data_IF_796548885289
#
_entry.id   IF_796548885289
#
_cell.length_a   1.000
_cell.length_b   1.000
_cell.length_c   1.000
_cell.angle_alpha   90.00
_cell.angle_beta   90.00
_cell.angle_gamma   90.00
#
_symmetry.space_group_name_H-M   'P 1'
#
loop_
_entity.id
_entity.type
_entity.pdbx_description
1 polymer ?
#
# COMPACT_ATOMS: atom_id res chain seq x y z
N UNK A 1 -19.67 -8.19 3.40
CA UNK A 1 -19.22 -6.50 2.47
C UNK A 1 -18.12 -7.04 1.58
N UNK A 2 -16.91 -7.32 2.00
CA UNK A 2 -15.83 -7.70 1.76
C UNK A 2 -15.69 -8.61 -0.12
N UNK A 3 -16.67 -9.82 0.73
CA UNK A 3 -17.16 -11.06 -0.59
C UNK A 3 -17.90 -10.61 -1.31
N UNK A 4 -19.03 -9.76 -0.82
CA UNK A 4 -19.81 -9.23 -1.87
C UNK A 4 -19.40 -8.43 -2.85
N UNK A 5 -18.21 -7.90 -3.04
CA UNK A 5 -17.51 -7.01 -4.16
C UNK A 5 -16.77 -7.95 -4.58
N UNK A 6 -15.92 -9.32 -3.53
CA UNK A 6 -15.23 -9.97 -4.58
C UNK A 6 -15.78 -10.95 -6.04
N UNK A 7 -17.13 -11.15 -5.25
CA UNK A 7 -17.95 -12.33 -6.11
C UNK A 7 -18.48 -11.21 -7.37
N UNK A 8 -18.14 -10.39 -7.14
CA UNK A 8 -18.50 -9.56 -8.97
C UNK A 8 -17.60 -10.51 -10.04
N UNK A 9 -18.03 -10.71 -11.04
CA UNK A 9 -17.29 -11.45 -12.09
C UNK A 9 -16.87 -10.31 -12.92
N UNK A 10 -15.52 -10.44 -13.44
CA UNK A 10 -14.80 -10.25 -13.96
C UNK A 10 -14.32 -10.56 -15.65
N UNK A 11 -15.13 -11.63 -16.35
CA UNK A 11 -15.41 -12.53 -16.77
C UNK A 11 -13.47 -13.16 -17.12
N UNK A 12 -13.36 -12.89 -16.14
CA UNK A 12 -11.47 -13.98 -16.05
C UNK A 12 -11.13 -14.81 -15.35
N UNK A 13 -12.33 -15.79 -15.53
CA UNK A 13 -12.31 -17.20 -14.71
C UNK A 13 -12.25 -17.14 -13.39
N UNK A 14 -11.33 -16.21 -12.65
CA UNK A 14 -10.95 -16.27 -11.39
C UNK A 14 -12.33 -15.98 -10.55
N UNK A 15 -12.11 -16.65 -8.97
CA UNK A 15 -13.02 -16.78 -8.24
C UNK A 15 -12.59 -16.34 -6.91
N UNK A 16 -13.00 -15.31 -6.32
CA UNK A 16 -12.19 -14.95 -5.17
C UNK A 16 -13.21 -14.88 -3.97
N UNK A 17 -12.44 -15.99 -2.32
CA UNK A 17 -13.23 -15.86 -1.66
C UNK A 17 -11.95 -14.91 -0.38
N UNK A 18 -12.63 -14.23 -0.16
CA UNK A 18 -12.30 -13.74 1.45
C UNK A 18 -12.81 -14.43 2.57
N UNK A 19 -11.25 -14.83 3.12
CA UNK A 19 -11.47 -15.62 4.36
C UNK A 19 -12.10 -14.67 5.78
N UNK A 20 -11.47 -15.49 6.94
CA UNK A 20 -11.79 -14.37 8.06
C UNK A 20 -10.24 -13.18 8.05
N UNK A 21 -10.58 -12.45 9.19
CA UNK A 21 -9.48 -11.53 9.77
C UNK A 21 -8.46 -12.41 10.37
N UNK A 22 -7.60 -12.05 9.66
CA UNK A 22 -5.87 -13.23 10.54
C UNK A 22 -5.20 -12.13 11.45
N UNK A 23 -5.37 -10.86 10.97
CA UNK A 23 -4.11 -10.12 11.99
C UNK A 23 -5.21 -8.53 12.17
N UNK A 24 -5.21 -7.94 12.87
CA UNK A 24 -5.24 -6.71 13.08
C UNK A 24 -3.76 -5.53 12.69
N UNK A 25 -4.27 -4.55 11.98
CA UNK A 25 -2.93 -3.84 11.88
C UNK A 25 -3.25 -2.39 12.71
N UNK A 26 -1.84 -1.95 13.30
CA UNK A 26 -2.20 -0.68 14.26
C UNK A 26 -1.49 0.39 13.11
N UNK A 27 -1.19 0.32 12.38
CA UNK A 27 -0.32 1.53 11.65
C UNK A 27 -1.25 2.19 10.94
N UNK A 28 -2.83 2.61 10.67
CA UNK A 28 -3.48 2.87 9.95
C UNK A 28 -4.30 3.95 11.45
N UNK A 29 -4.80 5.09 11.23
CA UNK A 29 -5.32 5.70 11.89
C UNK A 29 -6.47 5.22 12.65
N UNK A 30 -7.23 4.65 12.43
CA UNK A 30 -8.44 3.62 12.65
C UNK A 30 -8.42 2.53 13.17
N UNK A 31 -6.74 1.65 13.21
CA UNK A 31 -6.46 0.38 12.76
C UNK A 31 -6.85 0.20 11.35
N UNK A 32 -6.86 -1.28 11.54
CA UNK A 32 -6.69 -2.10 9.94
C UNK A 32 -6.97 -3.58 9.96
N UNK A 33 -7.10 -4.38 8.94
CA UNK A 33 -7.35 -5.64 9.13
C UNK A 33 -6.54 -6.31 7.83
N UNK A 34 -5.89 -7.45 8.35
CA UNK A 34 -5.39 -8.61 7.14
C UNK A 34 -6.50 -9.32 7.52
N UNK A 35 -6.62 -9.81 6.07
CA UNK A 35 -7.54 -10.83 5.49
C UNK A 35 -6.85 -11.71 4.38
N UNK A 36 -7.03 -13.09 4.75
CA UNK A 36 -6.77 -14.40 4.01
C UNK A 36 -7.33 -14.43 2.67
N UNK A 37 -6.89 -14.77 1.32
CA UNK A 37 -7.76 -14.41 0.18
C UNK A 37 -7.32 -16.08 -0.51
N UNK A 38 -7.53 -16.60 -1.02
CA UNK A 38 -8.04 -17.76 -1.88
C UNK A 38 -8.79 -17.42 -3.29
N UNK A 39 -7.90 -17.54 -4.06
CA UNK A 39 -7.97 -17.43 -5.31
C UNK A 39 -8.06 -18.46 -6.09
N UNK A 40 -9.30 -19.39 -7.04
CA UNK A 40 -9.66 -20.39 -7.48
C UNK A 40 -9.81 -20.22 -9.01
N UNK A 41 -9.36 -21.07 -10.22
CA UNK A 41 -10.01 -21.05 -11.11
C UNK A 41 -10.01 -22.03 -11.94
N UNK A 42 -11.43 -22.85 -12.34
CA UNK A 42 -11.72 -24.23 -12.92
C UNK A 42 -12.03 -24.92 -11.69
N UNK A 43 -12.34 -24.50 -10.68
CA UNK A 43 -12.39 -25.20 -9.32
C UNK A 43 -11.11 -25.44 -8.84
N UNK A 44 -10.03 -25.55 -8.92
CA UNK A 44 -8.82 -25.92 -8.64
C UNK A 44 -8.06 -24.18 -7.37
N UNK A 45 -7.40 -24.12 -6.79
CA UNK A 45 -6.59 -22.92 -5.94
C UNK A 45 -5.67 -22.92 -6.76
N UNK A 46 -5.74 -21.65 -7.33
CA UNK A 46 -4.69 -21.04 -8.19
C UNK A 46 -3.76 -19.92 -7.54
N UNK A 47 -3.88 -19.82 -6.26
CA UNK A 47 -2.99 -18.24 -5.35
C UNK A 47 -4.23 -18.40 -4.42
N UNK A 48 -2.84 -18.42 -2.85
CA UNK A 48 -3.50 -17.93 -1.64
C UNK A 48 -2.21 -16.50 -1.51
N UNK A 49 -3.51 -15.23 -1.67
CA UNK A 49 -2.41 -13.86 -0.71
C UNK A 49 -3.48 -13.07 0.30
N UNK A 50 -2.95 -12.63 0.88
CA UNK A 50 -2.55 -11.88 1.59
C UNK A 50 -3.79 -10.11 1.28
N UNK A 51 -5.21 -9.79 1.90
CA UNK A 51 -5.50 -8.59 1.75
C UNK A 51 -5.31 -7.55 3.06
N UNK A 52 -4.57 -5.99 2.68
CA UNK A 52 -4.46 -5.30 3.56
C UNK A 52 -5.25 -4.39 3.38
N UNK A 53 -6.53 -4.18 4.57
CA UNK A 53 -7.08 -2.81 4.23
C UNK A 53 -6.70 -1.95 5.72
N UNK A 54 -6.23 -1.03 5.25
CA UNK A 54 -6.08 0.07 6.25
C UNK A 54 -7.40 1.37 6.16
N UNK A 55 -7.58 1.41 7.51
CA UNK A 55 -9.04 2.86 8.03
C UNK A 55 -8.08 3.51 8.45
N UNK A 56 -9.14 5.25 7.93
CA UNK A 56 -8.34 6.02 8.77
C UNK A 56 -7.42 7.30 8.04
N UNK A 57 -6.67 6.59 6.74
CA UNK A 57 -6.00 7.50 6.10
C UNK A 57 -5.98 8.95 5.59
N UNK A 58 -5.60 9.71 4.83
CA UNK A 58 -5.86 10.73 4.23
C UNK A 58 -6.30 10.12 2.89
N UNK A 59 -7.19 10.34 2.03
CA UNK A 59 -7.26 10.06 0.63
C UNK A 59 -6.77 11.19 0.16
N UNK A 60 -6.01 11.40 -0.49
CA UNK A 60 -5.68 12.74 -1.22
C UNK A 60 -6.28 12.58 -2.99
N UNK A 61 -6.78 13.94 -3.20
CA UNK A 61 -7.28 13.55 -4.75
C UNK A 61 -6.43 14.28 -5.96
N UNK A 62 -6.33 13.95 -6.82
CA UNK A 62 -7.10 13.22 -7.47
C UNK A 62 -6.05 11.57 -7.24
N UNK A 63 -6.93 10.56 -7.32
CA UNK A 63 -6.17 9.63 -7.45
C UNK A 63 -5.92 8.93 -9.10
N UNK A 64 -4.35 8.25 -8.72
CA UNK A 64 -4.04 7.95 -10.66
C UNK A 64 -4.19 6.91 -10.54
N UNK A 65 -4.90 6.32 -11.99
CA UNK A 65 -5.06 5.78 -12.49
C UNK A 65 -4.11 4.57 -13.45
N UNK A 66 -3.63 3.61 -12.69
CA UNK A 66 -2.20 2.72 -13.00
C UNK A 66 -3.04 1.40 -13.64
N UNK A 67 -2.34 1.57 -15.30
CA UNK A 67 -2.38 0.15 -16.27
C UNK A 67 -1.43 -0.92 -15.75
N UNK A 68 -1.76 -2.08 -15.00
CA UNK A 68 -0.76 -2.98 -14.71
C UNK A 68 0.18 -3.63 -15.59
N UNK A 69 0.90 -4.58 -15.26
CA UNK A 69 1.56 -5.73 -16.27
C UNK A 69 0.84 -6.36 -17.14
N UNK A 70 0.54 -6.76 -18.20
CA UNK A 70 -0.59 -7.50 -18.87
C UNK A 70 0.55 -9.41 -18.63
N UNK A 71 -0.14 -9.44 -17.93
CA UNK A 71 0.36 -11.09 -17.41
C UNK A 71 -0.10 -12.63 -18.23
N UNK A 72 -1.37 -11.95 -18.43
CA UNK A 72 -2.40 -13.21 -18.44
C UNK A 72 -3.48 -12.63 -20.52
N UNK A 73 -2.86 -11.51 -21.35
CA UNK A 73 -3.34 -11.29 -22.56
C UNK A 73 -3.32 -12.30 -23.50
N UNK A 74 -2.51 -13.34 -22.92
CA UNK A 74 -2.25 -15.22 -24.32
C UNK A 74 -3.47 -15.19 -23.84
N UNK A 75 -3.75 -15.40 -22.43
CA UNK A 75 -5.37 -15.76 -21.84
C UNK A 75 -6.74 -15.42 -22.32
N UNK A 76 -6.35 -14.26 -23.26
CA UNK A 76 -7.72 -13.09 -23.63
C UNK A 76 -8.18 -12.65 -22.12
N UNK A 77 -7.06 -12.44 -21.25
CA UNK A 77 -7.54 -11.60 -19.96
C UNK A 77 -7.26 -10.51 -19.93
N UNK A 78 -7.82 -9.07 -20.26
CA UNK A 78 -7.41 -7.94 -20.49
C UNK A 78 -6.35 -7.29 -19.26
N UNK A 79 -5.71 -6.77 -19.05
CA UNK A 79 -4.90 -5.81 -18.78
C UNK A 79 -5.89 -5.17 -17.10
N UNK A 80 -5.29 -5.54 -16.13
CA UNK A 80 -6.42 -5.00 -14.64
C UNK A 80 -5.65 -3.28 -14.82
N UNK A 81 -6.38 -2.61 -14.57
CA UNK A 81 -6.26 -1.16 -14.49
C UNK A 81 -7.27 -1.02 -13.01
N UNK A 82 -6.03 0.01 -12.04
CA UNK A 82 -6.50 0.31 -10.44
C UNK A 82 -6.16 1.59 -10.26
N UNK A 83 -6.81 2.08 -9.63
CA UNK A 83 -6.78 3.49 -8.79
C UNK A 83 -6.04 3.13 -8.10
N UNK A 84 -4.89 4.23 -7.65
CA UNK A 84 -3.65 4.18 -6.50
C UNK A 84 -3.29 5.84 -6.03
N UNK A 85 -3.14 6.02 -4.69
CA UNK A 85 -2.70 6.93 -4.39
C UNK A 85 -1.72 7.30 -4.70
N UNK A 86 -1.41 8.97 -4.92
CA UNK A 86 -0.69 9.29 -6.04
C UNK A 86 0.87 8.81 -5.46
N UNK A 87 2.28 9.29 -6.21
CA UNK A 87 2.91 9.06 -5.67
C UNK A 87 3.49 9.68 -4.60
N UNK A 88 3.60 11.02 -4.41
CA UNK A 88 3.83 12.02 -3.52
C UNK A 88 3.06 11.58 -2.09
N UNK A 89 1.35 11.20 -2.18
CA UNK A 89 1.13 10.65 -1.17
C UNK A 89 1.78 9.33 -0.64
N UNK A 90 2.50 8.12 -1.95
CA UNK A 90 3.55 6.93 -1.38
C UNK A 90 4.38 7.33 -0.31
N UNK A 91 5.41 8.47 -1.00
CA UNK A 91 6.26 9.24 -0.30
C UNK A 91 6.48 9.82 0.77
N UNK A 92 5.09 10.64 0.84
CA UNK A 92 4.69 11.06 2.14
C UNK A 92 4.40 9.91 3.42
N UNK A 93 3.81 9.19 3.20
CA UNK A 93 3.17 7.74 4.13
C UNK A 93 4.36 7.14 4.39
N UNK A 94 5.65 6.77 3.27
CA UNK A 94 6.72 5.91 3.77
C UNK A 94 7.88 6.66 4.42
N UNK A 95 7.78 8.13 4.48
CA UNK A 95 8.39 8.93 5.13
C UNK A 95 7.86 9.29 6.56
N UNK A 96 6.91 9.25 6.75
CA UNK A 96 6.24 8.79 8.24
C UNK A 96 6.38 7.49 8.79
N UNK A 97 5.76 6.54 7.82
CA UNK A 97 6.25 5.02 8.41
C UNK A 97 7.96 5.11 9.14
N UNK A 98 8.47 5.41 8.40
CA UNK A 98 10.43 5.64 8.56
C UNK A 98 11.01 6.48 9.67
N UNK A 99 10.27 7.32 10.07
CA UNK A 99 10.44 8.23 11.29
C UNK A 99 9.71 7.81 12.38
N UNK A 100 8.76 7.15 12.39
CA UNK A 100 7.61 6.72 13.56
C UNK A 100 8.39 6.36 14.37
N UNK A 101 7.95 7.36 15.71
CA UNK A 101 9.13 6.35 16.81
C UNK A 101 8.21 5.26 17.20
N UNK A 102 9.39 4.26 17.90
CA UNK A 102 9.17 2.75 17.75
C UNK A 102 10.13 2.76 19.16
N UNK A 103 9.08 1.46 20.49
CA UNK A 103 9.63 0.86 21.22
C UNK A 103 10.86 -0.27 20.36
N UNK A 104 10.26 -0.93 19.69
CA UNK A 104 11.54 -2.22 18.54
C UNK A 104 12.34 -1.78 17.98
N UNK A 105 13.22 -2.23 17.38
CA UNK A 105 14.01 -1.77 15.84
C UNK A 105 12.92 -1.59 15.06
N UNK A 106 13.16 -1.03 14.10
CA UNK A 106 12.60 -0.71 12.75
C UNK A 106 13.22 -1.79 12.07
N UNK A 107 11.90 -2.59 11.68
CA UNK A 107 12.17 -3.24 10.74
C UNK A 107 11.59 -3.03 9.04
N UNK A 108 11.13 -1.64 8.80
CA UNK A 108 11.07 -0.77 7.17
C UNK A 108 12.04 -0.85 6.40
N UNK A 109 12.96 -1.57 6.68
CA UNK A 109 14.44 -1.37 5.94
C UNK A 109 13.92 -1.54 4.56
N UNK A 110 12.95 -1.81 3.54
CA UNK A 110 12.51 -1.80 2.49
C UNK A 110 11.53 -0.38 2.26
N UNK A 111 11.17 0.62 3.23
CA UNK A 111 10.63 1.44 3.33
C UNK A 111 11.96 2.67 2.45
N UNK A 112 13.41 2.39 2.47
CA UNK A 112 14.38 3.24 2.36
C UNK A 112 14.49 2.45 0.44
N UNK A 113 14.13 1.73 0.08
CA UNK A 113 14.38 1.69 -1.08
C UNK A 113 13.62 2.02 -2.39
N UNK A 114 12.06 1.81 -1.38
CA UNK A 114 10.87 2.44 -1.99
C UNK A 114 10.75 3.98 -2.48
N UNK A 115 11.87 4.70 -1.42
CA UNK A 115 11.86 5.90 -1.47
C UNK A 115 12.88 6.49 -2.36
N UNK A 116 14.21 5.58 -2.58
CA UNK A 116 14.88 5.85 -3.54
C UNK A 116 14.25 5.76 -4.93
N UNK A 117 13.62 4.47 -4.66
CA UNK A 117 12.59 4.41 -6.45
C UNK A 117 11.53 5.38 -6.52
N UNK A 118 10.87 6.23 -5.59
CA UNK A 118 10.13 7.07 -6.17
C UNK A 118 11.16 8.51 -6.50
N UNK A 119 12.03 8.76 -5.44
CA UNK A 119 12.96 9.30 -6.15
C UNK A 119 13.37 9.63 -7.38
N UNK A 120 13.73 8.40 -7.89
CA UNK A 120 14.70 8.24 -9.32
C UNK A 120 13.61 7.91 -10.34
N UNK A 121 12.43 7.76 -9.93
CA UNK A 121 11.26 8.05 -11.20
C UNK A 121 11.36 9.60 -11.66
N UNK A 122 11.83 10.49 -10.73
CA UNK A 122 12.02 11.92 -11.38
C UNK A 122 10.75 12.48 -11.92
N UNK A 123 9.37 11.75 -11.35
CA UNK A 123 8.03 12.38 -11.15
C UNK A 123 7.56 12.95 -10.55
N UNK A 124 8.26 12.98 -9.30
CA UNK A 124 7.39 13.76 -7.89
C UNK A 124 7.73 15.12 -8.28
N UNK A 125 6.27 16.01 -7.94
CA UNK A 125 6.16 17.56 -7.73
C UNK A 125 6.63 17.75 -6.51
N UNK A 126 7.13 18.71 -6.28
CA UNK A 126 7.98 19.19 -5.04
C UNK A 126 6.73 19.65 -4.43
N UNK A 127 5.58 20.43 -4.79
CA UNK A 127 4.28 21.33 -4.24
C UNK A 127 3.34 20.22 -3.42
N UNK A 128 3.19 19.18 -4.34
CA UNK A 128 2.54 18.13 -3.96
C UNK A 128 3.33 17.01 -2.91
N UNK A 129 4.38 16.84 -3.20
CA UNK A 129 5.07 15.93 -1.75
C UNK A 129 4.91 17.07 -0.74
N UNK A 130 5.61 18.30 -0.30
CA UNK A 130 5.20 19.16 0.72
C UNK A 130 3.92 19.15 1.42
N UNK A 131 2.94 18.83 0.52
CA UNK A 131 1.34 19.03 0.83
C UNK A 131 1.11 17.47 1.39
N UNK A 132 1.20 16.77 0.75
CA UNK A 132 1.33 15.32 1.20
C UNK A 132 1.64 15.02 2.47
N UNK A 133 3.35 15.61 2.79
CA UNK A 133 3.94 15.36 3.68
C UNK A 133 2.25 15.75 5.32
N UNK A 134 2.61 17.27 4.89
CA UNK A 134 1.77 17.94 5.73
C UNK A 134 0.44 16.91 5.98
N UNK A 135 0.02 17.10 5.21
CA UNK A 135 -1.40 16.19 5.36
C UNK A 135 -1.90 14.58 5.79
N UNK A 136 -0.32 13.76 5.60
CA UNK A 136 -0.26 12.49 6.35
C UNK A 136 0.30 12.39 7.80
N UNK A 137 0.74 13.82 8.16
CA UNK A 137 1.55 14.08 9.29
C UNK A 137 0.39 14.48 10.10
N UNK A 138 -0.01 15.41 9.92
CA UNK A 138 -1.17 16.05 10.89
C UNK A 138 -2.72 14.96 11.07
N UNK A 139 -2.82 14.27 9.83
CA UNK A 139 -3.50 13.10 9.70
C UNK A 139 -3.53 12.36 10.92
N UNK A 140 -2.50 11.64 10.55
CA UNK A 140 -1.48 10.42 12.08
C UNK A 140 -1.85 10.86 12.97
N UNK A 141 -1.01 12.31 13.30
CA UNK A 141 -1.19 12.88 14.74
C UNK A 141 0.06 12.32 15.64
N UNK A 142 1.03 10.88 15.25
CA UNK A 142 1.73 10.19 16.27
C UNK A 142 2.85 11.33 16.76
N UNK A 143 3.85 12.07 15.49
CA UNK A 143 4.77 12.80 15.80
C UNK A 143 5.31 13.90 14.98
N UNK A 144 5.61 14.75 14.94
CA UNK A 144 6.29 15.61 14.44
C UNK A 144 6.74 15.14 12.87
N UNK A 145 6.33 16.43 11.67
CA UNK A 145 7.30 16.21 10.31
C UNK A 145 8.79 16.78 10.88
N UNK A 146 9.67 15.92 10.41
CA UNK A 146 11.01 15.91 11.34
C UNK A 146 11.89 16.72 9.73
N UNK A 147 12.41 17.94 10.36
CA UNK A 147 13.57 18.68 9.37
C UNK A 147 14.55 17.99 8.51
N UNK A 148 14.53 16.86 9.36
CA UNK A 148 16.09 15.89 8.82
C UNK A 148 15.42 14.63 8.97
N UNK A 149 15.74 13.30 8.07
CA UNK A 149 15.89 12.25 8.04
C UNK A 149 16.79 11.48 9.37
N UNK A 150 16.54 11.07 9.99
CA UNK A 150 17.53 10.24 10.62
C UNK A 150 18.33 9.32 10.01
N UNK A 151 19.66 9.11 10.02
CA UNK A 151 20.39 7.72 9.52
C UNK A 151 19.41 6.24 9.37
N UNK A 152 20.11 5.26 8.56
CA UNK A 152 19.14 3.83 8.92
C UNK A 152 19.58 3.61 10.27
N UNK A 153 19.26 2.86 11.42
CA UNK A 153 19.54 1.80 12.08
C UNK A 153 20.60 0.90 11.67
N UNK A 154 22.04 0.68 12.71
CA UNK A 154 22.81 -0.09 11.74
C UNK A 154 22.55 -1.56 11.75
N UNK A 155 21.48 -2.21 12.43
CA UNK A 155 21.18 -3.12 12.95
C UNK A 155 20.26 -3.72 11.21
N UNK A 156 19.79 -2.85 10.07
CA UNK A 156 19.48 -2.92 8.84
C UNK A 156 21.01 -3.26 7.90
N UNK A 157 21.98 -3.73 7.95
CA UNK A 157 23.09 -4.19 7.64
C UNK A 157 23.08 -5.60 7.38
N UNK A 158 22.54 -5.76 8.11
CA UNK A 158 22.13 -7.74 7.92
C UNK A 158 21.02 -8.31 8.08
#
# INVERSE_FOLDING_TARGET
>A
MLQAMADVSFDDWFEYTIGPPVMDLTAAPYGGVRYSVETRMDGRIFARFHLDAGVGDVVIQPLETIECHDWLGFAGIEKPRVRMISREQQFAEKIHAYTLPRSSPNSRVKDLVDLALLIADNQLDRRRVINALHLTFDRRGTHALPTRLSVPPPDWQT
#
